data_IF_091970903992
#
_entry.id   IF_091970903992
#
_cell.length_a   1.000
_cell.length_b   1.000
_cell.length_c   1.000
_cell.angle_alpha   90.00
_cell.angle_beta   90.00
_cell.angle_gamma   90.00
#
_symmetry.space_group_name_H-M   'P 1'
#
loop_
_entity.id
_entity.type
_entity.pdbx_description
1 polymer ?
#
# COMPACT_ATOMS: atom_id res chain seq x y z
N UNK A 1 27.97 18.60 -10.50
CA UNK A 1 27.24 18.04 -10.00
C UNK A 1 25.63 17.66 -10.12
N UNK A 2 24.82 16.63 -10.27
CA UNK A 2 23.41 16.64 -10.79
C UNK A 2 22.68 17.73 -10.65
N UNK A 3 21.47 17.96 -11.25
CA UNK A 3 20.01 18.57 -10.27
C UNK A 3 18.58 17.59 -10.02
N UNK A 4 18.98 17.87 -8.80
CA UNK A 4 17.81 17.46 -8.11
C UNK A 4 16.48 18.16 -7.96
N UNK A 5 15.01 17.91 -8.76
CA UNK A 5 14.01 18.11 -8.81
C UNK A 5 13.18 17.59 -7.50
N UNK A 6 13.31 16.43 -6.64
CA UNK A 6 13.03 16.36 -5.69
C UNK A 6 13.55 15.64 -4.38
N UNK A 7 13.66 15.24 -3.24
CA UNK A 7 13.86 14.40 -2.50
C UNK A 7 12.64 13.77 -1.56
N UNK A 8 12.00 12.26 -1.59
CA UNK A 8 11.34 11.68 -0.53
C UNK A 8 12.14 10.71 0.29
N UNK A 9 11.81 11.05 1.80
CA UNK A 9 12.36 10.22 2.64
C UNK A 9 11.15 9.61 3.05
N UNK A 10 11.75 8.20 3.16
CA UNK A 10 10.80 6.78 3.88
C UNK A 10 11.45 6.39 4.81
N UNK A 11 11.02 6.67 6.00
CA UNK A 11 11.74 6.22 7.54
C UNK A 11 11.82 5.05 7.82
N UNK A 12 10.74 4.72 7.08
CA UNK A 12 10.55 3.26 7.55
C UNK A 12 10.64 2.14 6.98
N UNK A 13 11.17 2.54 5.79
CA UNK A 13 11.74 1.67 5.13
C UNK A 13 13.57 2.02 5.10
N UNK A 14 14.21 3.10 5.91
CA UNK A 14 15.62 3.56 5.78
C UNK A 14 15.74 4.17 3.90
N UNK A 15 14.67 4.64 3.42
CA UNK A 15 14.82 4.46 1.95
C UNK A 15 14.95 6.06 1.70
N UNK A 16 15.53 6.88 0.64
CA UNK A 16 15.65 8.26 -0.20
C UNK A 16 15.51 7.48 -2.05
N UNK A 17 14.55 8.44 -1.88
CA UNK A 17 14.33 8.43 -3.34
C UNK A 17 14.04 10.20 -4.40
N UNK A 18 15.44 10.17 -5.06
CA UNK A 18 15.77 11.12 -6.01
C UNK A 18 15.26 11.38 -6.45
N UNK A 19 14.17 12.16 -7.26
CA UNK A 19 13.77 12.26 -8.45
C UNK A 19 14.84 13.44 -8.77
N UNK A 20 15.10 13.22 -10.40
CA UNK A 20 15.94 14.35 -11.26
C UNK A 20 15.40 14.09 -12.41
N UNK A 21 15.62 15.71 -13.30
CA UNK A 21 15.38 15.55 -14.81
C UNK A 21 15.98 14.13 -15.34
N UNK A 22 15.15 13.97 -16.71
CA UNK A 22 15.67 12.79 -17.54
C UNK A 22 16.95 12.71 -17.82
N UNK A 23 17.23 14.05 -18.08
CA UNK A 23 18.71 14.49 -18.88
C UNK A 23 20.11 13.92 -17.89
N UNK A 24 19.42 14.59 -16.25
CA UNK A 24 20.58 14.21 -15.37
C UNK A 24 20.94 12.85 -14.47
N UNK A 25 20.29 11.47 -15.16
CA UNK A 25 20.05 10.47 -14.55
C UNK A 25 21.34 9.94 -14.71
N UNK A 26 21.79 9.83 -16.11
CA UNK A 26 23.18 9.17 -15.99
C UNK A 26 24.31 9.97 -15.27
N UNK A 27 24.25 11.27 -14.87
CA UNK A 27 25.33 11.93 -13.92
C UNK A 27 24.53 11.43 -12.82
N UNK A 28 23.39 11.58 -12.05
CA UNK A 28 23.48 11.41 -11.17
C UNK A 28 23.33 10.05 -10.73
N UNK A 29 22.84 8.80 -11.06
CA UNK A 29 23.68 7.34 -11.41
C UNK A 29 25.56 7.55 -11.23
N UNK A 30 25.93 8.15 -11.76
CA UNK A 30 27.37 7.71 -12.26
C UNK A 30 27.61 6.42 -12.66
N UNK A 31 29.05 6.19 -13.28
CA UNK A 31 29.41 5.65 -14.13
C UNK A 31 29.24 4.14 -13.14
N UNK A 32 28.76 3.18 -13.83
CA UNK A 32 27.92 1.66 -13.01
C UNK A 32 27.48 2.11 -11.70
N UNK A 33 26.65 2.77 -11.56
CA UNK A 33 26.29 3.46 -10.37
C UNK A 33 27.05 4.02 -9.03
N UNK A 34 28.17 4.48 -9.40
CA UNK A 34 29.31 4.38 -8.46
C UNK A 34 28.96 6.04 -7.33
N UNK A 35 27.98 6.93 -8.31
CA UNK A 35 27.82 7.81 -7.45
C UNK A 35 26.36 7.37 -6.46
N UNK A 36 25.78 6.84 -7.07
CA UNK A 36 24.35 6.36 -6.03
C UNK A 36 25.06 5.52 -4.59
N UNK A 37 25.97 4.51 -5.11
CA UNK A 37 26.59 3.69 -4.46
C UNK A 37 27.34 4.43 -3.58
N UNK A 38 27.85 5.69 -3.53
CA UNK A 38 28.49 6.44 -2.66
C UNK A 38 27.90 6.97 -1.42
N UNK A 39 26.28 7.77 -2.22
CA UNK A 39 25.97 8.52 -1.89
C UNK A 39 25.11 7.53 -0.59
N UNK A 40 24.69 6.37 -1.13
CA UNK A 40 23.81 4.95 0.31
C UNK A 40 25.00 4.88 1.40
N UNK A 41 26.10 4.56 0.88
CA UNK A 41 27.41 4.11 1.49
C UNK A 41 27.31 5.54 2.81
N UNK A 42 27.50 6.66 1.96
CA UNK A 42 27.82 7.55 3.41
C UNK A 42 26.30 8.11 4.21
N UNK A 43 25.22 7.90 3.45
CA UNK A 43 23.94 8.15 4.30
C UNK A 43 24.00 7.35 5.03
N UNK A 44 24.04 6.43 4.84
CA UNK A 44 23.68 4.62 5.94
C UNK A 44 22.07 4.23 5.23
N UNK A 45 21.52 5.10 3.84
CA UNK A 45 20.39 5.07 3.64
C UNK A 45 20.27 4.25 1.63
N UNK A 46 19.46 3.24 1.71
CA UNK A 46 19.14 2.83 0.77
C UNK A 46 18.51 4.39 -0.59
N UNK A 47 19.51 4.39 -1.67
CA UNK A 47 19.00 5.77 -1.98
C UNK A 47 18.64 5.12 -3.79
N UNK A 48 17.28 5.41 -4.30
CA UNK A 48 16.61 5.31 -5.09
C UNK A 48 16.79 6.13 -6.05
N UNK A 49 17.14 6.33 -7.44
CA UNK A 49 17.27 7.64 -8.30
C UNK A 49 15.95 7.12 -9.46
N UNK A 50 15.18 8.22 -9.79
CA UNK A 50 14.33 8.38 -10.42
C UNK A 50 14.15 9.87 -11.44
N UNK A 51 13.77 9.81 -12.46
CA UNK A 51 13.60 10.48 -13.99
C UNK A 51 12.21 11.12 -13.49
N UNK A 52 12.08 12.60 -13.40
CA UNK A 52 10.33 12.80 -13.62
C UNK A 52 9.30 12.16 -14.13
N UNK A 53 9.40 11.82 -15.12
CA UNK A 53 8.58 10.68 -15.74
C UNK A 53 8.61 9.76 -15.67
N UNK A 54 9.66 8.96 -14.67
CA UNK A 54 9.29 7.43 -13.87
C UNK A 54 8.71 7.75 -13.07
N UNK A 55 8.70 9.11 -12.10
CA UNK A 55 8.05 9.62 -10.88
C UNK A 55 6.40 9.65 -10.98
N UNK A 56 6.41 10.45 -12.00
CA UNK A 56 4.90 10.51 -12.79
C UNK A 56 4.23 9.56 -12.92
N UNK A 57 4.83 8.57 -13.62
CA UNK A 57 4.14 7.58 -14.29
C UNK A 57 4.05 6.93 -12.97
N UNK A 58 4.72 6.25 -12.24
CA UNK A 58 4.57 5.72 -11.05
C UNK A 58 3.48 5.93 -10.47
N UNK A 59 3.11 7.22 -9.77
CA UNK A 59 2.20 8.06 -8.99
C UNK A 59 1.08 7.77 -9.88
N UNK A 60 0.68 7.69 -11.13
CA UNK A 60 -0.44 7.43 -12.01
C UNK A 60 -0.63 6.03 -12.03
N UNK A 61 0.11 4.89 -11.69
CA UNK A 61 -0.13 3.67 -11.92
C UNK A 61 -0.40 3.68 -10.38
N UNK A 62 -0.29 4.07 -9.23
CA UNK A 62 -0.49 3.97 -7.90
C UNK A 62 -1.77 4.71 -7.36
N UNK A 63 -2.41 5.72 -8.12
CA UNK A 63 -3.45 6.36 -8.35
C UNK A 63 -4.52 5.12 -9.13
N UNK A 64 -4.14 4.73 -10.18
CA UNK A 64 -5.14 4.11 -10.75
C UNK A 64 -5.13 2.41 -9.84
N UNK A 65 -4.21 2.27 -9.46
CA UNK A 65 -4.46 1.05 -8.50
C UNK A 65 -5.34 0.67 -7.23
N UNK A 66 -5.38 1.78 -6.32
CA UNK A 66 -5.89 2.64 -5.62
C UNK A 66 -6.94 2.76 -5.79
N UNK A 67 -7.47 3.30 -7.17
CA UNK A 67 -9.10 3.58 -7.53
C UNK A 67 -9.93 2.15 -8.04
N UNK A 68 -9.17 1.57 -8.76
CA UNK A 68 -9.47 0.37 -9.20
C UNK A 68 -9.77 -0.66 -7.78
N UNK A 69 -8.86 -1.06 -6.80
CA UNK A 69 -8.86 -1.66 -5.40
C UNK A 69 -10.67 -0.85 -5.11
N UNK A 70 -10.62 0.50 -4.32
CA UNK A 70 -12.11 1.19 -4.49
C UNK A 70 -13.58 0.90 -5.48
N UNK A 71 -13.22 0.27 -6.57
CA UNK A 71 -14.21 0.04 -7.37
C UNK A 71 -14.98 -1.38 -7.21
N UNK A 72 -13.44 -2.28 -7.28
CA UNK A 72 -13.56 -3.73 -6.33
C UNK A 72 -14.61 -3.89 -5.66
N UNK A 73 -13.57 -3.45 -4.56
CA UNK A 73 -14.10 -3.70 -3.05
C UNK A 73 -15.16 -2.52 -2.70
N UNK A 74 -15.74 -1.85 -2.71
CA UNK A 74 -16.73 -1.45 -2.73
C UNK A 74 -17.88 -1.14 -3.59
N UNK A 75 -17.63 -2.06 -5.05
CA UNK A 75 -18.82 -1.71 -5.92
C UNK A 75 -19.07 -0.43 -6.32
N UNK A 76 -18.70 0.60 -6.68
CA UNK A 76 -18.81 2.08 -6.72
C UNK A 76 -17.98 2.54 -8.18
N UNK A 77 -18.68 3.11 -8.48
CA UNK A 77 -17.94 3.66 -10.02
C UNK A 77 -16.39 4.10 -10.25
N UNK A 78 -15.65 4.33 -11.13
CA UNK A 78 -14.53 4.90 -11.31
C UNK A 78 -14.51 6.90 -10.29
N UNK A 79 -16.06 7.12 -10.55
CA UNK A 79 -15.17 8.72 -10.21
C UNK A 79 -15.87 8.66 -8.69
N UNK A 80 -16.63 8.10 -7.73
CA UNK A 80 -16.03 7.74 -6.56
C UNK A 80 -15.32 6.94 -5.91
N UNK A 81 -14.51 6.11 -6.87
CA UNK A 81 -12.96 5.79 -6.46
C UNK A 81 -12.09 6.67 -6.66
N UNK A 82 -12.08 7.14 -7.55
CA UNK A 82 -11.00 8.12 -7.61
C UNK A 82 -11.07 9.76 -6.68
N UNK A 83 -12.17 10.09 -6.33
CA UNK A 83 -12.83 10.61 -5.11
C UNK A 83 -11.66 10.65 -3.58
N UNK A 84 -12.43 9.19 -3.13
CA UNK A 84 -11.65 8.79 -2.11
C UNK A 84 -10.02 8.69 -1.89
N UNK A 85 -9.37 8.11 -3.28
CA UNK A 85 -8.28 8.39 -3.16
C UNK A 85 -7.49 9.40 -3.43
N UNK A 86 -8.07 10.62 -4.00
CA UNK A 86 -7.98 12.23 -4.07
C UNK A 86 -8.23 12.86 -2.47
N UNK A 87 -8.49 12.22 -1.68
CA UNK A 87 -8.86 13.01 -0.93
C UNK A 87 -8.03 12.26 0.34
N UNK A 88 -6.82 10.93 -0.26
CA UNK A 88 -6.29 10.58 1.07
C UNK A 88 -6.69 9.26 1.17
N UNK A 89 -7.78 8.92 0.83
CA UNK A 89 -7.75 7.59 1.21
C UNK A 89 -6.89 6.28 0.28
N UNK A 90 -6.41 5.53 0.97
CA UNK A 90 -5.83 4.31 1.14
C UNK A 90 -6.16 2.83 1.03
N UNK A 91 -6.77 2.53 1.58
CA UNK A 91 -7.47 1.37 2.03
C UNK A 91 -8.85 0.94 2.52
N UNK A 92 -9.12 -0.07 2.18
CA UNK A 92 -10.84 -0.13 2.36
C UNK A 92 -11.14 -0.11 4.12
N UNK A 93 -10.00 -0.37 4.87
CA UNK A 93 -10.32 -0.42 6.41
C UNK A 93 -10.71 1.04 6.62
N UNK A 94 -9.67 2.29 5.91
CA UNK A 94 -9.78 3.75 6.45
C UNK A 94 -11.37 3.78 6.23
N UNK A 95 -11.69 3.35 4.90
CA UNK A 95 -13.39 4.07 4.76
C UNK A 95 -14.40 2.98 5.76
N UNK A 96 -13.78 1.97 6.05
CA UNK A 96 -14.93 1.39 6.81
C UNK A 96 -15.05 1.91 8.42
N UNK A 97 -13.57 2.75 8.72
CA UNK A 97 -13.58 2.71 10.76
C UNK A 97 -13.06 4.09 10.76
N UNK A 98 -13.29 5.49 9.58
CA UNK A 98 -13.10 6.75 9.29
C UNK A 98 -14.31 7.58 10.26
N UNK A 99 -14.77 8.48 10.94
CA UNK A 99 -15.64 9.08 11.30
C UNK A 99 -16.25 9.55 10.29
N UNK A 100 -17.65 9.62 10.39
CA UNK A 100 -18.84 9.83 9.06
C UNK A 100 -18.17 11.29 8.36
N UNK A 101 -17.94 12.26 9.36
CA UNK A 101 -17.65 13.54 8.89
C UNK A 101 -16.63 13.56 8.03
N UNK A 102 -15.42 12.73 8.39
CA UNK A 102 -14.05 12.73 7.27
C UNK A 102 -14.71 12.31 6.04
N UNK A 103 -15.78 11.64 5.62
CA UNK A 103 -16.25 11.14 4.49
C UNK A 103 -17.23 12.60 3.55
N UNK A 104 -17.81 12.76 4.56
CA UNK A 104 -18.88 14.51 4.00
C UNK A 104 -17.85 15.60 3.85
N UNK A 105 -16.83 15.59 4.00
CA UNK A 105 -15.74 16.56 3.60
C UNK A 105 -15.47 16.68 2.08
N UNK A 106 -15.99 15.54 1.50
CA UNK A 106 -15.55 14.94 0.29
C UNK A 106 -16.67 15.86 -0.80
N UNK A 107 -16.28 16.74 -1.41
CA UNK A 107 -17.39 17.23 -2.47
C UNK A 107 -18.54 16.18 -3.53
N UNK A 108 -18.99 16.51 -3.07
CA UNK A 108 -20.45 15.19 -3.38
C UNK A 108 -20.79 14.23 -2.77
N UNK A 109 -20.38 14.48 -1.84
CA UNK A 109 -20.99 13.28 -0.58
C UNK A 109 -22.07 13.58 0.41
N UNK A 110 -23.06 12.63 0.43
CA UNK A 110 -24.17 13.12 1.29
C UNK A 110 -24.20 12.11 2.54
N UNK A 111 -24.94 12.36 3.54
CA UNK A 111 -24.72 11.15 4.66
C UNK A 111 -25.04 10.08 4.41
N UNK A 112 -26.29 9.58 3.54
CA UNK A 112 -26.68 8.32 2.47
C UNK A 112 -25.58 7.95 1.97
N UNK A 113 -24.70 8.52 1.22
CA UNK A 113 -23.74 8.14 0.52
C UNK A 113 -22.54 7.65 1.22
N UNK A 114 -22.17 8.49 2.32
CA UNK A 114 -21.10 7.80 3.31
C UNK A 114 -21.35 7.04 3.73
N UNK A 115 -22.63 6.83 4.95
CA UNK A 115 -23.11 5.66 5.45
C UNK A 115 -23.05 4.49 4.24
N UNK A 116 -23.46 4.39 3.37
CA UNK A 116 -23.55 3.20 2.17
C UNK A 116 -22.17 2.74 2.12
N UNK A 117 -21.50 3.65 1.87
CA UNK A 117 -19.83 3.31 1.67
C UNK A 117 -19.06 2.12 2.68
N UNK A 118 -19.16 3.27 3.94
CA UNK A 118 -18.75 2.32 5.24
C UNK A 118 -19.54 1.10 5.19
N UNK A 119 -20.54 1.13 5.26
CA UNK A 119 -21.21 -0.53 5.19
C UNK A 119 -20.85 -1.37 4.01
N UNK A 120 -20.56 -0.75 3.02
CA UNK A 120 -20.23 -1.18 1.64
C UNK A 120 -18.12 -1.88 2.25
N UNK A 121 -17.64 -0.89 2.73
CA UNK A 121 -15.95 -1.59 3.07
C UNK A 121 -16.58 -2.52 4.12
N UNK A 122 -17.35 -1.84 5.26
CA UNK A 122 -17.43 -3.28 6.48
C UNK A 122 -17.74 -5.19 5.67
N UNK A 123 -18.74 -4.76 4.46
CA UNK A 123 -18.79 -6.09 4.12
C UNK A 123 -18.20 -6.76 3.83
N UNK A 124 -17.48 -6.30 2.74
CA UNK A 124 -15.85 -6.22 2.26
C UNK A 124 -14.99 -7.18 3.29
N UNK A 125 -14.48 -6.44 3.56
CA UNK A 125 -13.75 -6.87 5.06
C UNK A 125 -14.12 -8.10 5.61
N UNK A 126 -15.36 -8.16 6.08
CA UNK A 126 -16.16 -9.54 6.84
C UNK A 126 -16.05 -10.46 5.98
N UNK A 127 -16.40 -10.24 4.76
CA UNK A 127 -16.31 -11.23 3.54
C UNK A 127 -14.88 -11.74 3.11
N UNK A 128 -14.06 -11.17 3.21
CA UNK A 128 -12.76 -11.47 2.78
C UNK A 128 -12.23 -12.31 4.32
N UNK A 129 -12.35 -11.70 5.25
CA UNK A 129 -11.85 -12.35 6.82
C UNK A 129 -12.16 -13.56 6.69
N UNK A 130 -13.36 -13.77 6.18
CA UNK A 130 -14.17 -14.97 6.09
C UNK A 130 -13.67 -16.35 5.29
N UNK A 131 -13.29 -15.62 4.37
CA UNK A 131 -12.71 -16.07 3.10
C UNK A 131 -11.16 -16.72 3.65
N UNK A 132 -10.63 -15.64 4.13
CA UNK A 132 -8.80 -15.78 4.75
C UNK A 132 -9.13 -17.06 6.17
N UNK A 133 -10.13 -17.05 6.72
CA UNK A 133 -10.12 -17.98 7.74
C UNK A 133 -10.59 -19.42 7.27
N UNK A 134 -12.06 -19.43 5.68
CA UNK A 134 -12.20 -20.79 5.30
C UNK A 134 -10.50 -21.33 5.04
N UNK A 135 -9.61 -19.99 4.12
CA UNK A 135 -8.80 -21.06 3.35
C UNK A 135 -7.80 -21.21 4.49
N UNK A 136 -7.09 -21.10 5.37
CA UNK A 136 -6.66 -20.94 7.03
C UNK A 136 -6.90 -22.24 7.55
N UNK A 137 -8.34 -22.65 7.86
CA UNK A 137 -8.73 -23.97 7.59
C UNK A 137 -8.28 -25.35 6.58
N UNK A 138 -9.09 -24.96 5.39
CA UNK A 138 -8.63 -26.03 4.57
C UNK A 138 -6.59 -26.51 4.35
N UNK A 139 -6.11 -25.29 4.66
CA UNK A 139 -4.21 -25.61 4.61
C UNK A 139 -4.12 -26.18 6.18
N UNK A 140 -4.92 -26.60 6.46
CA UNK A 140 -4.85 -27.14 8.27
C UNK A 140 -4.12 -26.28 9.38
N UNK A 141 -4.07 -25.21 8.96
CA UNK A 141 -3.35 -23.91 9.81
C UNK A 141 -3.89 -23.84 11.01
N UNK A 142 -2.96 -24.19 12.38
CA UNK A 142 -3.87 -24.21 13.85
C UNK A 142 -4.48 -22.86 13.95
N UNK A 143 -5.47 -22.94 15.29
CA UNK A 143 -5.19 -21.62 15.35
C UNK A 143 -4.38 -20.61 16.69
N UNK A 144 -3.24 -21.50 17.13
CA UNK A 144 -2.44 -21.11 18.04
C UNK A 144 -1.42 -20.13 17.33
N UNK A 145 -1.33 -20.28 15.81
CA UNK A 145 0.06 -19.82 15.07
C UNK A 145 -0.55 -18.18 14.59
N UNK A 146 -2.37 -18.22 14.69
CA UNK A 146 -3.02 -17.07 14.54
C UNK A 146 -2.70 -15.95 15.42
N UNK A 147 -2.86 -16.72 16.99
CA UNK A 147 -2.41 -16.07 19.04
C UNK A 147 -0.94 -15.44 18.39
N UNK A 148 -0.03 -15.83 17.68
CA UNK A 148 1.19 -15.06 17.24
C UNK A 148 1.01 -13.77 16.96
N UNK A 149 1.87 -12.81 17.94
CA UNK A 149 2.06 -11.14 17.81
C UNK A 149 2.36 -10.95 16.23
N UNK A 150 1.67 -10.44 15.36
CA UNK A 150 2.41 -9.88 13.99
C UNK A 150 1.44 -11.14 13.07
N UNK A 151 1.09 -12.07 13.39
CA UNK A 151 0.44 -13.25 12.65
C UNK A 151 -1.36 -13.38 12.42
N UNK A 152 -1.35 -12.10 11.12
CA UNK A 152 -3.28 -11.76 11.17
C UNK A 152 -3.61 -13.15 10.46
N UNK A 153 -4.70 -13.29 9.63
CA UNK A 153 -5.12 -14.10 9.09
C UNK A 153 -4.70 -14.32 7.84
N UNK A 154 -4.56 -13.07 7.05
CA UNK A 154 -3.84 -13.29 5.46
C UNK A 154 -2.28 -14.12 5.79
N UNK A 155 -1.53 -13.38 6.77
CA UNK A 155 -0.15 -14.31 7.25
C UNK A 155 0.00 -15.64 7.64
N UNK A 156 -1.37 -16.07 8.53
CA UNK A 156 -1.42 -17.33 8.35
C UNK A 156 -1.87 -18.53 7.26
N UNK A 157 -2.57 -17.54 6.33
CA UNK A 157 -2.67 -18.52 4.89
C UNK A 157 -1.51 -18.84 3.90
N UNK A 158 -0.59 -17.60 4.10
CA UNK A 158 0.89 -17.29 3.26
C UNK A 158 1.67 -18.52 3.94
N UNK A 159 1.75 -18.48 5.61
CA UNK A 159 2.28 -19.33 6.48
C UNK A 159 2.11 -21.24 5.94
N UNK A 160 0.90 -20.74 5.92
CA UNK A 160 0.23 -22.41 5.86
C UNK A 160 0.56 -22.95 4.11
N UNK A 161 0.54 -22.05 3.20
CA UNK A 161 0.78 -22.56 1.90
C UNK A 161 2.55 -22.36 1.53
N UNK A 162 3.03 -22.15 2.64
CA UNK A 162 4.50 -22.86 2.90
C UNK A 162 4.28 -24.22 3.95
N UNK A 163 3.77 -24.93 3.78
CA UNK A 163 3.42 -26.01 4.97
C UNK A 163 4.06 -25.28 6.57
N UNK A 164 3.91 -24.32 6.86
CA UNK A 164 4.18 -23.76 8.05
C UNK A 164 2.28 -23.37 8.77
N UNK A 165 2.13 -24.69 9.88
CA UNK A 165 0.89 -24.61 9.95
C UNK A 165 0.42 -24.30 11.33
N UNK A 166 1.38 -24.84 12.63
CA UNK A 166 1.71 -24.21 13.73
C UNK A 166 2.48 -23.53 14.42
N UNK A 167 2.68 -23.08 15.32
CA UNK A 167 3.43 -22.29 15.81
C UNK A 167 5.21 -23.11 16.49
N UNK A 168 5.32 -24.00 16.16
CA UNK A 168 6.51 -24.89 16.52
C UNK A 168 7.04 -25.07 15.10
N UNK A 169 6.17 -24.77 13.73
CA UNK A 169 6.73 -25.24 12.74
C UNK A 169 7.21 -23.53 12.27
N UNK A 170 6.90 -22.70 13.19
CA UNK A 170 7.70 -21.02 12.54
C UNK A 170 8.56 -20.64 13.48
N UNK A 171 9.19 -21.28 14.50
CA UNK A 171 10.72 -21.31 15.54
C UNK A 171 11.56 -22.29 15.15
#
# INVERSE_FOLDING_TARGET
>A
PAEVAKVVLDEEKNKIEVVVPDDQLSLAIGRRGQNVRLASQLSGWDIDILTEAEESERRQTEFNNRSQMFVEALDVDEVIAQLLVTEGFSSVEEVAFVPIDDLLVIEGFDEDVAEELRVRARTFLQARDEELNRRRVELGVEDDLTNVEGVGAAMAVRLGEKDIKTRDDLA
#
